data_IF_090354459285
#
_entry.id   IF_090354459285
#
_cell.length_a   1.000
_cell.length_b   1.000
_cell.length_c   1.000
_cell.angle_alpha   90.00
_cell.angle_beta   90.00
_cell.angle_gamma   90.00
#
_symmetry.space_group_name_H-M   'P 1'
#
loop_
_entity.id
_entity.type
_entity.pdbx_description
1 polymer ?
#
# COMPACT_ATOMS: atom_id res chain seq x y z
N UNK A 1 37.71 23.45 -2.02
CA UNK A 1 38.24 24.46 -0.70
C UNK A 1 38.39 23.89 0.22
N UNK A 2 39.93 23.35 0.34
CA UNK A 2 40.73 22.19 1.22
C UNK A 2 40.75 22.92 2.49
N UNK A 3 40.25 22.59 3.90
CA UNK A 3 40.16 23.18 5.47
C UNK A 3 41.22 22.27 5.55
N UNK A 4 42.71 22.90 6.22
CA UNK A 4 43.47 21.92 6.88
C UNK A 4 43.77 22.36 8.24
N UNK A 5 43.89 21.44 9.25
CA UNK A 5 43.70 21.50 10.74
C UNK A 5 45.13 21.48 10.97
N UNK A 6 46.14 22.87 11.37
CA UNK A 6 47.34 22.11 12.09
C UNK A 6 46.98 21.65 13.60
N UNK A 7 47.29 20.62 14.19
CA UNK A 7 48.10 20.57 15.74
C UNK A 7 49.01 20.86 15.35
N UNK A 8 49.61 21.63 17.00
CA UNK A 8 50.21 22.42 17.71
C UNK A 8 50.69 20.44 18.55
N UNK A 9 51.87 20.43 17.96
CA UNK A 9 52.92 19.37 19.69
C UNK A 9 52.78 19.94 20.58
N UNK A 10 52.24 19.53 21.24
CA UNK A 10 52.74 19.86 23.06
C UNK A 10 53.28 18.23 23.55
N UNK A 11 54.91 18.01 23.76
CA UNK A 11 55.23 17.11 24.70
C UNK A 11 54.89 17.02 25.74
N UNK A 12 54.36 16.49 26.51
CA UNK A 12 54.29 15.78 27.76
C UNK A 12 54.66 14.57 27.56
N UNK A 13 56.09 14.04 28.04
CA UNK A 13 56.61 12.86 28.91
C UNK A 13 56.33 12.28 29.96
N UNK A 14 55.43 10.80 30.05
CA UNK A 14 55.24 10.36 31.22
C UNK A 14 53.74 10.08 31.57
N UNK A 15 53.05 8.91 31.24
CA UNK A 15 52.03 8.18 31.06
C UNK A 15 51.57 7.11 29.62
N UNK A 16 52.66 6.09 29.44
CA UNK A 16 52.31 5.26 27.94
C UNK A 16 51.79 4.02 28.53
N UNK A 17 51.29 3.85 29.99
CA UNK A 17 50.96 2.16 30.37
C UNK A 17 49.14 2.31 30.59
N UNK A 18 48.72 3.47 31.13
CA UNK A 18 46.99 3.37 31.16
C UNK A 18 46.12 3.29 30.08
N UNK A 19 46.84 4.38 29.08
CA UNK A 19 45.94 4.56 27.40
C UNK A 19 45.76 3.61 27.06
N UNK A 20 46.45 2.17 27.33
CA UNK A 20 46.35 0.87 26.22
C UNK A 20 45.19 0.20 26.97
N UNK A 21 45.43 -0.11 28.00
CA UNK A 21 43.99 -0.53 28.72
C UNK A 21 42.45 0.23 28.76
N UNK A 22 42.29 1.22 28.29
CA UNK A 22 41.36 2.07 27.83
C UNK A 22 40.87 1.87 26.28
N UNK A 23 41.61 1.80 25.45
CA UNK A 23 41.27 1.54 24.19
C UNK A 23 40.92 0.29 23.96
N UNK A 24 41.19 -0.98 24.34
CA UNK A 24 41.38 -2.30 24.32
C UNK A 24 39.77 -2.62 25.43
N UNK A 25 39.20 -1.38 26.45
CA UNK A 25 37.98 -1.90 26.89
C UNK A 25 36.80 -1.18 25.90
N UNK A 26 37.32 -0.16 25.18
CA UNK A 26 35.92 0.59 24.07
C UNK A 26 36.08 -0.64 23.09
N UNK A 27 36.81 -1.20 22.49
CA UNK A 27 36.53 -2.33 21.19
C UNK A 27 35.71 -3.57 21.90
N UNK A 28 35.93 -3.74 23.41
CA UNK A 28 34.80 -4.87 24.40
C UNK A 28 33.52 -4.81 24.21
N UNK A 29 33.33 -3.24 23.98
CA UNK A 29 32.33 -2.64 23.90
C UNK A 29 31.28 -2.24 22.99
N UNK A 30 31.72 -2.56 21.54
CA UNK A 30 31.00 -2.40 20.27
C UNK A 30 30.23 -4.06 20.44
N UNK A 31 28.92 -4.02 21.23
CA UNK A 31 27.95 -4.59 20.94
C UNK A 31 27.62 -4.22 19.47
N UNK A 32 27.72 -5.45 18.97
CA UNK A 32 26.64 -4.87 17.69
C UNK A 32 25.59 -4.70 17.81
N UNK A 33 24.81 -3.82 17.45
CA UNK A 33 23.36 -3.45 18.43
C UNK A 33 22.93 -4.16 17.03
N UNK A 34 22.60 -5.04 17.10
CA UNK A 34 21.55 -5.49 16.20
C UNK A 34 20.37 -5.26 16.08
N UNK A 35 19.79 -4.24 15.02
CA UNK A 35 19.11 -3.43 15.03
C UNK A 35 17.52 -4.05 15.38
N UNK A 36 16.89 -4.23 16.45
CA UNK A 36 15.98 -4.27 16.93
C UNK A 36 14.58 -4.35 16.25
N UNK A 37 14.25 -5.52 14.98
CA UNK A 37 12.91 -5.13 14.28
C UNK A 37 11.97 -4.15 15.18
N UNK A 38 11.16 -3.71 14.26
CA UNK A 38 9.90 -2.10 14.49
C UNK A 38 9.09 -2.80 14.11
N UNK A 39 8.62 -3.98 13.13
CA UNK A 39 7.78 -4.72 12.70
C UNK A 39 7.08 -5.71 13.54
N UNK A 40 5.71 -5.10 13.84
CA UNK A 40 4.71 -6.56 14.42
C UNK A 40 3.59 -6.71 13.91
N UNK A 41 2.78 -7.55 13.87
CA UNK A 41 1.45 -7.79 13.76
C UNK A 41 1.09 -9.30 13.79
N UNK A 42 -0.32 -9.41 14.29
CA UNK A 42 -1.26 -9.79 15.30
C UNK A 42 -2.62 -9.82 15.19
N UNK A 43 -3.81 -11.11 15.29
CA UNK A 43 -4.87 -11.06 15.69
C UNK A 43 -5.22 -11.07 16.97
N UNK A 44 -5.80 -10.20 17.18
CA UNK A 44 -6.77 -10.24 18.55
C UNK A 44 -7.70 -9.76 18.79
N UNK A 45 -8.49 -11.33 18.72
CA UNK A 45 -10.10 -10.90 19.06
C UNK A 45 -10.22 -11.09 17.39
N UNK A 46 -11.43 -10.08 16.58
CA UNK A 46 -11.55 -9.84 15.69
C UNK A 46 -10.87 -8.40 14.71
N UNK A 47 -9.49 -8.36 15.52
CA UNK A 47 -8.77 -7.16 14.97
C UNK A 47 -7.51 -7.66 14.51
N UNK A 48 -7.26 -7.75 13.16
CA UNK A 48 -5.75 -7.23 12.87
C UNK A 48 -4.95 -6.27 12.68
N UNK A 49 -4.22 -6.39 13.60
CA UNK A 49 -3.19 -5.15 13.53
C UNK A 49 -1.74 -5.27 12.88
N UNK A 50 -1.42 -4.92 12.23
CA UNK A 50 -0.20 -4.61 11.81
C UNK A 50 0.52 -3.33 10.93
N UNK A 51 1.94 -3.32 11.61
CA UNK A 51 3.07 -1.90 11.53
C UNK A 51 4.19 -2.21 11.59
N UNK A 52 4.32 -0.97 12.14
CA UNK A 52 6.46 -0.86 12.43
C UNK A 52 6.22 0.78 13.39
N UNK A 53 7.56 1.29 13.55
CA UNK A 53 7.62 2.16 14.03
C UNK A 53 7.25 3.83 13.25
N UNK A 54 6.85 3.37 11.62
CA UNK A 54 6.40 4.51 11.20
C UNK A 54 5.03 5.17 10.60
N UNK A 55 4.08 3.54 10.83
CA UNK A 55 2.83 3.18 10.04
C UNK A 55 2.12 1.74 10.68
N UNK A 56 1.23 2.25 11.22
CA UNK A 56 0.07 1.57 11.46
C UNK A 56 -1.32 0.76 11.10
N UNK A 57 -1.53 0.08 10.67
CA UNK A 57 -2.81 -0.14 9.78
C UNK A 57 -3.78 -1.43 10.59
N UNK A 58 -4.86 -1.15 11.36
CA UNK A 58 -5.91 -1.70 12.20
C UNK A 58 -6.78 -2.47 11.10
N UNK A 59 -7.40 -3.62 11.09
CA UNK A 59 -8.23 -3.76 10.33
C UNK A 59 -9.24 -4.72 11.37
N UNK A 60 -10.73 -4.62 10.89
CA UNK A 60 -11.80 -5.69 11.56
C UNK A 60 -11.46 -7.38 10.77
N UNK A 61 -11.99 -8.09 11.11
CA UNK A 61 -11.40 -9.47 10.63
C UNK A 61 -12.19 -10.05 9.73
N UNK A 62 -13.52 -9.65 9.92
CA UNK A 62 -14.46 -9.77 8.92
C UNK A 62 -14.56 -11.29 8.16
N UNK A 63 -14.39 -12.35 8.75
CA UNK A 63 -13.91 -13.76 8.30
C UNK A 63 -12.89 -13.52 7.18
N UNK A 64 -11.58 -13.21 7.35
CA UNK A 64 -10.84 -12.87 6.23
C UNK A 64 -10.37 -12.00 5.05
N UNK A 65 -11.61 -11.31 4.80
CA UNK A 65 -11.82 -10.26 4.27
C UNK A 65 -11.78 -9.04 4.53
N UNK A 66 -11.00 -8.43 4.83
CA UNK A 66 -10.73 -7.39 5.61
C UNK A 66 -11.07 -6.22 5.52
N UNK A 67 -11.91 -5.60 6.29
CA UNK A 67 -12.18 -3.72 6.60
C UNK A 67 -11.62 -3.35 7.52
N UNK A 68 -10.62 -1.85 6.65
CA UNK A 68 -9.82 -1.17 7.50
C UNK A 68 -10.35 -0.47 8.19
N UNK A 69 -10.01 -0.22 9.90
CA UNK A 69 -10.80 0.24 10.30
C UNK A 69 -10.36 1.68 10.86
N UNK A 70 -8.64 1.63 10.97
CA UNK A 70 -7.31 3.14 11.46
C UNK A 70 -6.59 3.32 10.15
N UNK A 71 -5.70 3.94 9.77
CA UNK A 71 -4.19 4.22 9.37
C UNK A 71 -4.20 5.42 10.16
N UNK A 72 -2.62 4.99 10.21
CA UNK A 72 -1.86 5.86 11.85
C UNK A 72 -0.63 5.71 10.77
N UNK A 73 -0.30 7.35 10.79
CA UNK A 73 0.93 7.84 10.49
C UNK A 73 1.86 8.16 12.25
N UNK A 74 2.64 7.38 12.60
CA UNK A 74 3.30 7.14 13.50
C UNK A 74 4.08 8.67 14.21
N UNK A 75 4.70 8.68 12.74
CA UNK A 75 5.77 9.83 12.63
C UNK A 75 5.05 11.03 13.38
N UNK A 76 3.92 11.30 12.45
CA UNK A 76 3.08 12.64 12.93
C UNK A 76 2.39 12.54 14.04
N UNK A 77 2.32 11.25 14.53
CA UNK A 77 1.46 10.69 15.66
C UNK A 77 -0.57 11.37 14.87
N UNK A 78 -0.56 11.68 13.72
CA UNK A 78 -1.66 11.38 13.17
C UNK A 78 -2.67 9.70 12.65
N UNK A 79 -3.89 10.16 12.93
CA UNK A 79 -4.50 8.75 12.51
C UNK A 79 -5.95 8.84 12.06
N UNK A 80 -6.28 8.40 10.74
CA UNK A 80 -7.28 8.32 9.99
C UNK A 80 -8.18 7.15 10.63
N UNK A 81 -9.61 7.39 10.77
CA UNK A 81 -10.71 6.46 11.31
C UNK A 81 -11.38 6.01 9.92
N UNK A 82 -11.17 4.97 9.33
CA UNK A 82 -12.17 4.45 8.63
C UNK A 82 -13.64 4.31 8.50
N UNK A 83 -14.42 4.69 8.04
CA UNK A 83 -15.61 4.98 7.84
C UNK A 83 -16.49 4.31 7.15
N UNK A 84 -16.21 3.31 6.55
CA UNK A 84 -16.39 2.33 5.44
C UNK A 84 -16.69 0.99 6.55
N UNK A 85 -17.91 0.30 5.93
CA UNK A 85 -18.54 -1.09 6.60
C UNK A 85 -18.02 -2.44 5.76
N UNK A 86 -17.81 -2.12 4.01
CA UNK A 86 -17.15 -2.79 3.41
C UNK A 86 -16.13 -3.45 3.54
N UNK A 87 -15.79 -4.81 2.97
CA UNK A 87 -14.66 -5.32 2.73
C UNK A 87 -13.61 -4.09 1.86
N UNK A 88 -12.25 -4.39 1.97
CA UNK A 88 -11.45 -3.27 1.37
C UNK A 88 -10.92 -4.29 0.10
N UNK A 89 -11.46 -5.47 0.09
CA UNK A 89 -11.28 -5.99 -1.38
C UNK A 89 -12.56 -6.95 -1.35
N UNK A 90 -12.45 -5.91 -3.23
CA UNK A 90 -13.91 -6.76 -3.74
C UNK A 90 -13.90 -7.40 -4.83
N UNK A 91 -14.11 -8.32 -5.92
CA UNK A 91 -13.57 -8.53 -6.90
C UNK A 91 -14.91 -8.46 -7.67
N UNK A 92 -14.69 -8.03 -9.07
CA UNK A 92 -15.53 -8.07 -9.59
C UNK A 92 -16.90 -6.73 -9.14
N UNK A 93 -16.95 -5.80 -7.92
CA UNK A 93 -17.47 -5.28 -7.85
C UNK A 93 -18.70 -5.74 -6.47
N UNK A 94 -18.61 -7.08 -6.46
CA UNK A 94 -19.35 -8.20 -6.00
C UNK A 94 -19.20 -7.96 -4.55
N UNK A 95 -20.81 -7.70 -3.51
CA UNK A 95 -20.19 -8.08 -2.14
C UNK A 95 -20.60 -9.63 -2.23
N UNK A 96 -19.71 -10.56 -1.70
CA UNK A 96 -19.62 -11.98 -1.65
C UNK A 96 -19.20 -11.99 0.08
N UNK A 97 -20.02 -12.70 0.90
CA UNK A 97 -19.64 -12.94 2.13
C UNK A 97 -18.27 -13.52 1.88
N UNK A 98 -16.80 -13.75 3.00
CA UNK A 98 -15.71 -14.51 2.81
C UNK A 98 -16.27 -15.58 3.79
N UNK A 99 -14.93 -16.62 3.63
CA UNK A 99 -15.72 -17.90 4.64
C UNK A 99 -14.51 -18.66 4.61
N UNK A 100 -14.27 -19.63 5.47
CA UNK A 100 -13.09 -20.27 5.72
C UNK A 100 -11.56 -20.03 6.02
N UNK A 101 -11.90 -18.35 7.14
CA UNK A 101 -10.49 -17.63 6.51
C UNK A 101 -9.62 -18.17 7.72
N UNK A 102 -8.61 -17.96 7.48
CA UNK A 102 -6.93 -18.13 8.03
C UNK A 102 -6.11 -17.00 8.09
N UNK A 103 -5.02 -17.02 9.08
CA UNK A 103 -4.17 -15.69 8.74
C UNK A 103 -2.95 -16.62 9.56
N UNK A 104 -1.72 -16.63 9.09
CA UNK A 104 -0.47 -16.79 8.76
C UNK A 104 0.64 -15.58 9.43
N UNK A 105 1.47 -15.87 10.23
CA UNK A 105 2.40 -14.80 10.58
C UNK A 105 3.50 -14.81 10.50
N UNK A 106 4.45 -14.51 9.63
CA UNK A 106 5.82 -15.13 9.33
C UNK A 106 6.48 -14.03 9.50
N UNK A 107 8.25 -13.54 10.50
CA UNK A 107 8.91 -13.29 10.02
C UNK A 107 10.44 -13.65 9.12
N UNK A 108 10.66 -13.26 8.10
CA UNK A 108 11.20 -13.63 7.10
C UNK A 108 12.47 -12.83 6.96
N UNK A 109 13.49 -13.32 7.35
CA UNK A 109 14.97 -13.09 7.83
C UNK A 109 15.52 -12.41 6.19
N UNK A 110 16.22 -11.14 6.36
CA UNK A 110 17.00 -10.53 5.62
C UNK A 110 17.78 -11.68 4.30
N UNK A 111 18.06 -11.35 3.24
CA UNK A 111 18.64 -11.79 2.17
C UNK A 111 19.56 -11.29 1.72
N UNK A 112 20.63 -11.45 1.12
CA UNK A 112 21.20 -10.72 -0.29
C UNK A 112 20.07 -9.27 -1.16
N UNK A 113 19.60 -9.86 -1.13
CA UNK A 113 18.04 -9.18 -2.34
C UNK A 113 16.68 -8.38 -1.66
N UNK A 114 17.00 -8.52 -0.41
CA UNK A 114 15.72 -8.29 0.22
C UNK A 114 15.83 -7.82 1.78
N UNK A 115 15.55 -6.67 2.44
CA UNK A 115 15.72 -6.58 3.61
C UNK A 115 14.88 -7.47 4.88
N UNK A 116 14.67 -8.04 6.15
CA UNK A 116 13.76 -8.45 6.89
C UNK A 116 12.86 -8.02 7.02
N UNK A 117 11.67 -8.46 6.94
CA UNK A 117 10.03 -8.43 6.88
C UNK A 117 9.10 -9.18 7.16
N UNK A 118 8.08 -8.77 8.34
CA UNK A 118 7.09 -9.30 8.57
C UNK A 118 5.88 -9.76 7.74
N UNK A 119 5.62 -10.95 7.19
CA UNK A 119 4.53 -11.45 6.20
C UNK A 119 3.66 -12.21 7.23
N UNK A 120 2.66 -11.48 6.72
CA UNK A 120 0.95 -11.94 7.00
C UNK A 120 0.27 -12.30 5.96
N UNK A 121 -0.16 -13.39 6.17
CA UNK A 121 -0.71 -14.47 4.60
C UNK A 121 -2.39 -14.15 5.59
N UNK A 122 -3.29 -13.36 4.82
CA UNK A 122 -4.68 -13.47 5.15
C UNK A 122 -5.33 -14.32 4.03
N UNK A 123 -5.75 -15.90 4.14
CA UNK A 123 -6.53 -16.78 2.90
C UNK A 123 -8.22 -16.53 3.51
N UNK A 124 -8.75 -16.43 2.63
CA UNK A 124 -10.07 -16.88 3.04
C UNK A 124 -11.24 -17.26 1.26
N UNK A 125 -12.23 -17.72 1.45
CA UNK A 125 -12.79 -18.35 0.27
C UNK A 125 -13.92 -16.99 -0.33
N UNK A 126 -14.50 -17.15 -1.36
CA UNK A 126 -15.28 -16.28 -1.74
C UNK A 126 -16.33 -17.22 -2.40
N UNK A 127 -16.71 -18.12 -2.15
CA UNK A 127 -17.73 -19.04 -2.52
C UNK A 127 -16.68 -20.12 -3.29
N UNK A 128 -16.49 -20.43 -4.03
CA UNK A 128 -15.14 -21.60 -4.72
C UNK A 128 -13.77 -21.10 -4.83
N UNK A 129 -13.51 -19.59 -4.85
CA UNK A 129 -12.75 -19.14 -4.95
C UNK A 129 -11.95 -18.94 -3.76
N UNK A 130 -10.58 -19.19 -4.05
CA UNK A 130 -9.75 -19.06 -2.75
C UNK A 130 -9.21 -17.60 -3.06
N UNK A 131 -9.15 -16.66 -1.79
CA UNK A 131 -8.27 -15.56 -2.18
C UNK A 131 -6.93 -15.55 -1.20
N UNK A 132 -5.81 -15.31 -1.28
CA UNK A 132 -5.35 -15.07 -0.36
C UNK A 132 -4.53 -13.91 -0.59
N UNK A 133 -4.57 -13.15 0.61
CA UNK A 133 -4.04 -11.62 0.47
C UNK A 133 -2.42 -11.67 1.70
N UNK A 134 -1.62 -11.21 0.96
CA UNK A 134 -0.04 -11.61 1.44
C UNK A 134 0.19 -10.14 1.91
N UNK A 135 0.29 -9.48 2.99
CA UNK A 135 0.73 -8.33 3.41
C UNK A 135 2.44 -8.53 3.86
N UNK A 136 3.42 -7.58 3.79
CA UNK A 136 4.74 -7.19 3.78
C UNK A 136 5.19 -5.86 4.73
N UNK A 137 5.50 -6.02 6.05
CA UNK A 137 5.47 -4.70 6.36
C UNK A 137 7.46 -4.88 6.80
N UNK A 138 8.09 -3.88 6.52
CA UNK A 138 9.47 -3.76 7.04
C UNK A 138 10.04 -2.74 7.83
N UNK A 139 10.83 -2.85 8.40
CA UNK A 139 11.12 -2.15 9.52
C UNK A 139 11.25 -0.73 8.72
N UNK A 140 10.75 0.29 9.35
CA UNK A 140 11.55 2.07 8.94
C UNK A 140 10.92 2.21 7.84
N UNK A 141 9.96 1.19 7.40
CA UNK A 141 9.32 1.79 5.73
C UNK A 141 7.78 2.53 6.48
N UNK A 142 7.03 3.62 5.46
CA UNK A 142 6.49 3.95 5.60
C UNK A 142 4.99 3.72 4.95
N UNK A 143 5.31 2.16 4.69
CA UNK A 143 4.34 1.60 3.72
C UNK A 143 4.36 0.23 4.33
N UNK A 144 2.86 -0.31 3.82
CA UNK A 144 2.45 -1.79 3.60
C UNK A 144 2.21 -2.44 2.39
N UNK A 145 2.87 -2.84 1.83
CA UNK A 145 2.64 -3.32 0.88
C UNK A 145 1.62 -4.63 0.74
N UNK A 146 0.87 -5.23 -0.23
CA UNK A 146 -0.48 -6.20 -0.47
C UNK A 146 -0.57 -6.33 -1.44
N UNK A 147 -0.05 -8.36 -2.01
CA UNK A 147 0.01 -8.35 -3.30
C UNK A 147 -1.58 -9.52 -2.81
N UNK A 148 -2.57 -10.10 -3.91
CA UNK A 148 -3.56 -10.88 -3.97
C UNK A 148 -3.59 -12.01 -4.94
N UNK A 149 -3.75 -12.90 -4.62
CA UNK A 149 -3.52 -14.67 -5.21
C UNK A 149 -4.84 -14.67 -5.44
N UNK A 150 -5.37 -15.16 -6.65
CA UNK A 150 -6.44 -16.14 -7.26
C UNK A 150 -6.33 -17.09 -7.30
N UNK A 151 -7.28 -18.27 -6.66
CA UNK A 151 -7.66 -19.60 -7.15
C UNK A 151 -8.46 -20.27 -7.28
N UNK A 152 -8.80 -20.96 -8.32
CA UNK A 152 -10.51 -21.48 -8.41
C UNK A 152 -11.08 -21.11 -9.49
N UNK A 153 -12.30 -21.29 -9.66
CA UNK A 153 -13.31 -20.65 -10.64
C UNK A 153 -14.22 -19.80 -10.52
N UNK A 154 -13.95 -18.53 -10.96
CA UNK A 154 -14.23 -17.41 -11.21
C UNK A 154 -15.82 -17.31 -11.45
N UNK A 155 -16.51 -17.87 -12.98
CA UNK A 155 -17.54 -18.00 -13.25
C UNK A 155 -18.92 -18.19 -12.49
N UNK A 156 -18.47 -18.40 -10.76
CA UNK A 156 -19.37 -18.70 -10.16
C UNK A 156 -19.80 -17.01 -9.10
N UNK A 157 -18.85 -16.56 -9.23
CA UNK A 157 -19.00 -15.37 -9.08
C UNK A 157 -19.78 -13.44 -9.65
N UNK A 158 -20.55 -13.91 -10.56
CA UNK A 158 -21.47 -13.37 -11.25
C UNK A 158 -20.52 -13.10 -12.69
N UNK A 159 -21.17 -13.01 -13.69
CA UNK A 159 -20.68 -12.32 -15.19
C UNK A 159 -20.24 -11.04 -15.33
N UNK A 160 -19.56 -10.83 -15.16
CA UNK A 160 -19.22 -9.32 -15.51
C UNK A 160 -20.23 -9.04 -16.72
N UNK A 161 -21.54 -8.71 -16.94
CA UNK A 161 -22.12 -7.94 -18.37
C UNK A 161 -20.92 -7.86 -19.41
N UNK A 162 -21.13 -8.80 -20.20
CA UNK A 162 -20.61 -8.08 -21.64
C UNK A 162 -21.41 -7.23 -22.20
N UNK A 163 -20.91 -6.30 -22.38
CA UNK A 163 -21.55 -4.98 -22.81
C UNK A 163 -21.97 -5.01 -24.28
N UNK A 164 -23.24 -6.08 -24.68
CA UNK A 164 -23.61 -5.48 -25.93
C UNK A 164 -23.26 -4.20 -27.00
N UNK A 165 -22.49 -5.10 -28.28
CA UNK A 165 -22.02 -3.76 -29.10
C UNK A 165 -23.26 -2.70 -29.03
N UNK A 166 -24.33 -2.83 -29.17
CA UNK A 166 -25.22 -2.01 -29.02
C UNK A 166 -25.10 -0.95 -27.68
N UNK A 167 -24.76 -1.25 -26.86
CA UNK A 167 -24.47 -0.53 -25.94
C UNK A 167 -22.95 0.28 -26.08
N UNK A 168 -22.15 -0.25 -26.98
CA UNK A 168 -20.88 1.01 -27.08
C UNK A 168 -21.49 2.26 -28.13
N UNK A 169 -22.17 2.30 -29.14
CA UNK A 169 -22.74 3.58 -29.86
C UNK A 169 -23.06 4.55 -29.15
N UNK A 170 -23.42 4.36 -27.46
CA UNK A 170 -23.81 5.29 -26.98
C UNK A 170 -22.83 5.91 -25.96
N UNK A 171 -21.70 5.36 -26.00
CA UNK A 171 -20.66 5.50 -25.10
C UNK A 171 -19.95 6.81 -24.79
N UNK A 172 -20.03 7.85 -25.66
CA UNK A 172 -19.33 9.00 -25.59
C UNK A 172 -20.40 9.98 -24.66
N UNK A 173 -21.47 9.68 -24.28
CA UNK A 173 -22.41 9.99 -22.91
C UNK A 173 -21.91 9.27 -21.68
N UNK A 174 -21.84 7.82 -21.86
CA UNK A 174 -21.89 6.84 -20.52
C UNK A 174 -20.44 6.84 -20.64
N UNK A 175 -19.06 7.05 -20.43
CA UNK A 175 -17.86 6.81 -20.75
C UNK A 175 -17.47 6.34 -19.06
N UNK A 176 -18.07 7.47 -18.30
CA UNK A 176 -18.27 7.46 -16.64
C UNK A 176 -18.59 6.11 -16.22
N UNK A 177 -19.55 5.70 -16.40
CA UNK A 177 -20.35 4.53 -16.02
C UNK A 177 -20.03 2.66 -16.42
N UNK A 178 -19.49 3.57 -17.39
CA UNK A 178 -18.99 1.86 -18.30
C UNK A 178 -17.93 0.61 -18.23
N UNK A 179 -16.93 2.07 -17.72
CA UNK A 179 -15.29 1.79 -18.29
C UNK A 179 -15.31 0.84 -16.95
N UNK A 180 -15.50 0.38 -15.80
CA UNK A 180 -15.39 -0.54 -14.69
C UNK A 180 -16.37 -1.62 -14.38
N UNK A 181 -17.19 -1.59 -14.80
CA UNK A 181 -18.44 -2.39 -14.17
C UNK A 181 -17.73 -4.00 -13.52
N UNK A 182 -16.35 -4.04 -14.64
CA UNK A 182 -15.96 -5.18 -14.35
C UNK A 182 -14.23 -5.38 -13.55
N UNK A 183 -14.32 -4.06 -13.04
CA UNK A 183 -12.66 -3.54 -12.65
C UNK A 183 -13.08 -4.48 -10.54
N UNK A 184 -11.97 -4.72 -9.96
CA UNK A 184 -12.16 -5.42 -8.77
C UNK A 184 -11.23 -3.96 -7.97
N UNK A 185 -12.18 -3.85 -6.67
CA UNK A 185 -11.60 -3.03 -5.95
C UNK A 185 -10.54 -3.65 -5.17
N UNK A 186 -8.77 -3.55 -5.32
CA UNK A 186 -7.76 -4.42 -4.66
C UNK A 186 -7.45 -3.68 -2.66
N UNK A 187 -7.76 -2.71 -3.17
CA UNK A 187 -8.10 -1.46 -1.82
C UNK A 187 -8.67 -0.43 -1.58
N UNK A 188 -9.24 -0.54 -0.33
CA UNK A 188 -10.16 0.97 -0.32
C UNK A 188 -10.03 1.95 1.12
N UNK A 189 -10.11 2.91 1.40
CA UNK A 189 -10.10 3.64 2.25
C UNK A 189 -11.18 4.53 2.09
N UNK A 190 -11.62 4.84 3.50
CA UNK A 190 -12.53 5.80 3.20
C UNK A 190 -13.19 6.63 4.08
N UNK A 191 -12.04 7.72 4.59
CA UNK A 191 -12.56 8.49 5.68
C UNK A 191 -13.53 9.60 5.57
N UNK A 192 -13.60 10.37 7.00
CA UNK A 192 -13.82 11.64 7.28
C UNK A 192 -13.40 12.45 6.15
N UNK A 193 -13.99 14.15 6.10
CA UNK A 193 -13.68 14.77 5.41
C UNK A 193 -14.01 15.70 4.16
N UNK A 194 -13.93 16.80 3.43
CA UNK A 194 -14.16 17.40 2.67
C UNK A 194 -12.77 17.97 1.74
N UNK A 195 -11.79 18.57 2.71
CA UNK A 195 -10.48 19.33 2.42
C UNK A 195 -9.63 18.36 1.42
N UNK A 196 -9.77 17.64 0.62
CA UNK A 196 -8.81 16.92 -0.02
C UNK A 196 -8.25 17.24 -1.09
N UNK A 197 -6.89 17.09 -1.08
CA UNK A 197 -5.72 16.91 -2.40
C UNK A 197 -5.49 16.05 -2.69
N UNK A 198 -5.72 15.41 -4.28
CA UNK A 198 -5.41 14.03 -5.00
C UNK A 198 -4.39 14.60 -5.50
N UNK A 199 -3.12 14.46 -5.52
CA UNK A 199 -2.39 14.22 -7.15
C UNK A 199 -2.47 12.63 -7.12
N UNK A 200 -2.35 12.80 -8.66
CA UNK A 200 -1.76 11.06 -9.11
C UNK A 200 -1.02 11.40 -10.28
N UNK A 201 -0.15 10.28 -9.79
CA UNK A 201 1.52 10.62 -11.04
C UNK A 201 1.32 9.31 -11.52
N UNK A 202 1.39 8.96 -13.39
CA UNK A 202 1.75 8.81 -14.14
C UNK A 202 3.08 7.85 -14.46
N UNK A 203 3.70 7.14 -14.56
CA UNK A 203 5.40 6.90 -14.52
C UNK A 203 5.19 6.20 -16.14
N UNK A 204 5.78 6.80 -17.01
CA UNK A 204 5.57 6.42 -18.38
C UNK A 204 6.98 5.85 -18.55
N UNK A 205 7.27 4.54 -18.87
CA UNK A 205 8.60 3.94 -19.47
C UNK A 205 8.95 4.67 -20.65
N UNK A 206 9.95 5.41 -20.76
CA UNK A 206 10.30 6.62 -21.89
C UNK A 206 11.22 5.45 -23.21
N UNK A 207 10.38 4.50 -23.61
CA UNK A 207 11.15 4.49 -25.20
C UNK A 207 10.60 5.46 -25.86
N UNK A 208 9.72 6.37 -25.25
CA UNK A 208 9.19 7.53 -26.19
C UNK A 208 10.14 8.80 -26.00
N UNK A 209 10.12 9.88 -26.95
CA UNK A 209 11.09 10.65 -26.78
C UNK A 209 10.47 11.71 -25.48
N UNK A 210 9.81 11.58 -24.99
CA UNK A 210 9.27 12.46 -23.97
C UNK A 210 9.29 11.47 -22.52
N UNK A 211 10.44 11.26 -21.82
CA UNK A 211 10.46 11.15 -20.38
C UNK A 211 9.55 11.50 -19.84
N UNK A 212 8.53 11.88 -19.73
CA UNK A 212 7.35 12.53 -18.62
C UNK A 212 6.47 12.06 -17.79
N UNK A 213 7.15 12.31 -16.60
CA UNK A 213 5.71 12.00 -15.74
C UNK A 213 5.07 13.23 -15.47
N UNK A 214 3.61 12.33 -15.83
CA UNK A 214 2.32 12.74 -15.84
C UNK A 214 1.55 13.01 -14.28
N UNK A 215 1.52 14.61 -13.74
CA UNK A 215 0.91 14.66 -12.80
C UNK A 215 -0.59 15.28 -13.09
N UNK A 216 -1.56 14.52 -12.48
CA UNK A 216 -2.94 15.00 -12.82
C UNK A 216 -3.21 15.24 -11.14
N UNK A 217 -3.56 17.01 -10.80
CA UNK A 217 -3.83 16.94 -9.51
C UNK A 217 -5.18 18.05 -9.20
N UNK A 218 -6.11 17.26 -8.31
CA UNK A 218 -7.29 17.87 -8.03
C UNK A 218 -7.54 17.81 -6.76
N UNK A 219 -8.58 19.10 -6.35
CA UNK A 219 -8.74 19.21 -5.41
C UNK A 219 -10.29 18.37 -5.07
N UNK A 220 -10.97 17.83 -4.30
CA UNK A 220 -11.99 16.90 -4.32
C UNK A 220 -13.11 17.76 -3.70
N UNK A 221 -13.63 18.49 -4.30
CA UNK A 221 -14.71 18.92 -3.63
C UNK A 221 -15.93 17.98 -3.55
N UNK A 222 -16.80 17.87 -4.78
CA UNK A 222 -18.47 17.24 -4.64
C UNK A 222 -18.37 16.33 -5.72
N UNK A 223 -17.27 15.83 -6.01
CA UNK A 223 -16.99 15.22 -7.68
C UNK A 223 -16.29 13.97 -7.41
N UNK A 224 -16.47 12.80 -8.00
CA UNK A 224 -16.07 11.69 -8.35
C UNK A 224 -15.50 11.58 -9.13
N UNK A 225 -13.65 11.29 -8.70
CA UNK A 225 -12.85 11.34 -10.18
C UNK A 225 -12.27 9.98 -10.35
N UNK A 226 -11.66 10.15 -11.83
CA UNK A 226 -10.99 8.66 -12.28
C UNK A 226 -9.55 8.84 -12.75
N UNK A 227 -8.63 8.27 -12.24
CA UNK A 227 -7.20 8.69 -12.42
C UNK A 227 -6.82 7.86 -12.97
N UNK A 228 -5.78 7.47 -13.82
CA UNK A 228 -5.03 6.67 -14.40
C UNK A 228 -3.41 7.14 -13.66
N UNK A 229 -2.58 5.83 -13.43
CA UNK A 229 -1.45 6.34 -13.34
C UNK A 229 -0.97 5.14 -11.87
N UNK A 230 0.29 5.12 -11.31
CA UNK A 230 1.34 4.44 -10.56
C UNK A 230 0.86 4.93 -9.47
N UNK A 231 0.73 6.15 -8.87
CA UNK A 231 0.85 6.65 -7.34
C UNK A 231 0.00 7.80 -7.53
N UNK A 232 -1.09 7.23 -6.40
CA UNK A 232 -2.00 8.27 -5.77
C UNK A 232 -1.46 9.04 -4.72
N UNK A 233 -1.00 9.98 -4.58
CA UNK A 233 -0.71 10.71 -3.01
C UNK A 233 -1.91 11.64 -2.43
N UNK A 234 -2.29 11.28 -1.75
CA UNK A 234 -3.79 12.64 -0.96
C UNK A 234 -3.37 13.21 0.54
N UNK A 235 -3.25 14.17 0.23
CA UNK A 235 -3.30 14.89 1.63
C UNK A 235 -4.37 15.93 1.84
N UNK A 236 -4.82 15.59 2.94
CA UNK A 236 -5.78 16.52 3.46
C UNK A 236 -5.58 18.22 3.72
N UNK A 237 -6.02 19.04 3.50
CA UNK A 237 -5.82 20.32 3.75
C UNK A 237 -5.78 21.11 4.96
N UNK A 238 -6.52 20.79 6.07
CA UNK A 238 -6.35 21.26 7.01
C UNK A 238 -5.72 20.83 7.93
N UNK A 239 -4.96 19.54 8.26
CA UNK A 239 -3.98 18.83 9.14
C UNK A 239 -3.05 18.77 8.26
N UNK A 240 -2.71 18.73 7.02
CA UNK A 240 -1.36 18.77 6.11
C UNK A 240 -0.68 17.74 6.19
N UNK A 241 -1.24 16.64 6.55
CA UNK A 241 -1.48 15.09 6.84
C UNK A 241 -1.94 14.36 5.30
N UNK A 242 -1.03 13.25 5.01
CA UNK A 242 -1.71 12.61 3.84
C UNK A 242 -1.25 10.97 3.68
N UNK A 243 -1.48 10.42 2.81
CA UNK A 243 -0.94 8.93 2.87
C UNK A 243 -0.92 9.03 1.08
N UNK A 244 -0.46 7.66 0.63
CA UNK A 244 -0.50 7.06 -1.13
C UNK A 244 -0.64 5.97 -0.85
N UNK A 245 -1.13 5.77 -1.65
CA UNK A 245 -1.08 4.25 -2.92
C UNK A 245 -0.16 4.11 -3.96
N UNK A 246 0.61 3.08 -4.03
CA UNK A 246 1.41 2.61 -5.25
C UNK A 246 0.62 1.44 -5.32
N UNK A 247 0.84 2.02 -6.91
CA UNK A 247 0.20 0.65 -7.45
C UNK A 247 1.68 -0.22 -8.44
N UNK A 248 2.19 -1.15 -8.09
CA UNK A 248 3.55 -1.55 -9.07
C UNK A 248 3.25 -2.53 -10.32
N UNK A 249 1.94 -2.83 -10.46
CA UNK A 249 1.38 -3.50 -11.73
C UNK A 249 1.11 -2.49 -13.23
N UNK A 250 1.38 -2.86 -14.00
CA UNK A 250 1.47 -1.53 -15.09
C UNK A 250 -0.05 -0.85 -14.47
N UNK A 251 0.06 0.56 -15.47
CA UNK A 251 -1.26 1.50 -15.28
C UNK A 251 -1.81 1.09 -16.46
N UNK A 252 -3.34 1.50 -16.19
CA UNK A 252 -4.42 0.77 -17.34
C UNK A 252 -4.11 1.47 -18.79
N UNK A 253 -3.30 2.13 -18.66
CA UNK A 253 -3.00 3.09 -19.97
C UNK A 253 -2.27 1.90 -20.80
N UNK A 254 -1.59 1.40 -20.34
CA UNK A 254 -0.41 0.41 -21.02
C UNK A 254 -0.79 -1.38 -21.09
N UNK A 255 -1.79 -1.72 -20.41
CA UNK A 255 -3.14 -2.85 -20.53
C UNK A 255 -3.90 -2.69 -21.20
N UNK A 256 -3.47 -3.91 -22.55
CA UNK A 256 -4.61 -3.25 -23.85
C UNK A 256 -5.79 -4.18 -23.75
N UNK A 257 -5.66 -5.14 -22.49
CA UNK A 257 -7.23 -5.93 -22.02
C UNK A 257 -7.98 -4.60 -21.30
N UNK A 258 -7.26 -3.88 -20.44
CA UNK A 258 -7.89 -2.85 -19.22
C UNK A 258 -8.16 -1.84 -19.64
N UNK A 259 -9.51 -1.44 -19.91
CA UNK A 259 -9.88 0.48 -20.36
C UNK A 259 -10.48 0.82 -19.31
N UNK A 260 -9.51 0.66 -18.19
CA UNK A 260 -10.27 1.21 -16.86
C UNK A 260 -9.43 2.61 -16.41
N UNK A 261 -9.51 2.91 -15.13
CA UNK A 261 -8.54 3.51 -14.21
C UNK A 261 -7.94 2.54 -13.04
N UNK A 262 -6.57 3.14 -12.77
CA UNK A 262 -6.22 2.67 -11.63
C UNK A 262 -6.58 2.95 -10.59
N UNK A 263 -6.95 4.44 -10.03
CA UNK A 263 -7.87 4.75 -8.57
C UNK A 263 -8.97 5.55 -9.01
N UNK A 264 -9.82 5.59 -8.26
CA UNK A 264 -10.83 6.61 -7.94
C UNK A 264 -10.91 7.60 -6.65
N UNK A 265 -11.31 8.65 -6.40
CA UNK A 265 -11.13 9.20 -5.38
C UNK A 265 -12.65 10.25 -5.30
N UNK A 266 -13.54 9.92 -4.19
CA UNK A 266 -14.92 10.67 -4.14
C UNK A 266 -14.96 10.92 -2.41
N UNK A 267 -15.47 12.17 -2.26
CA UNK A 267 -15.43 12.97 -0.70
C UNK A 267 -14.82 12.27 0.29
N UNK A 268 -13.68 11.60 0.35
CA UNK A 268 -12.49 11.16 0.77
C UNK A 268 -12.73 9.91 0.89
N UNK A 269 -13.01 9.62 0.10
CA UNK A 269 -13.28 7.93 -0.36
C UNK A 269 -12.27 7.63 -1.64
N UNK A 270 -11.26 6.65 -1.10
CA UNK A 270 -10.31 6.47 -2.11
C UNK A 270 -10.01 4.68 -2.72
N UNK A 271 -10.61 4.26 -3.73
CA UNK A 271 -10.44 2.89 -4.28
C UNK A 271 -9.02 2.72 -5.14
N UNK A 272 -8.21 1.69 -4.95
CA UNK A 272 -7.26 0.98 -5.83
C UNK A 272 -8.65 -0.36 -6.45
N UNK A 273 -7.95 0.73 -7.72
CA UNK A 273 -8.57 -0.76 -8.48
C UNK A 273 -7.66 -1.62 -9.80
N UNK A 274 -8.14 -2.67 -10.01
CA UNK A 274 -7.25 -4.07 -10.72
C UNK A 274 -8.28 -4.59 -11.60
N UNK A 275 -8.16 -5.11 -12.22
CA UNK A 275 -8.70 -6.04 -13.33
C UNK A 275 -9.79 -6.78 -12.73
N UNK A 276 -10.30 -6.76 -13.45
CA UNK A 276 -11.80 -8.07 -13.28
C UNK A 276 -11.32 -8.95 -14.12
N UNK A 277 -11.77 -10.17 -12.89
CA UNK A 277 -11.44 -11.76 -13.66
C UNK A 277 -12.81 -12.31 -14.33
N UNK A 278 -12.62 -12.84 -15.32
CA UNK A 278 -13.01 -14.10 -16.07
C UNK A 278 -12.88 -15.43 -16.09
N UNK A 279 -13.67 -15.65 -16.69
CA UNK A 279 -14.34 -17.10 -16.50
C UNK A 279 -13.23 -18.27 -17.59
N UNK A 280 -12.36 -16.98 -18.31
CA UNK A 280 -11.12 -16.99 -19.41
C UNK A 280 -9.97 -16.92 -19.25
N UNK A 281 -9.37 -16.85 -17.36
CA UNK A 281 -8.74 -16.07 -17.08
C UNK A 281 -8.32 -17.32 -15.79
#
# INVERSE_FOLDING_TARGET
>A
MKVQLLFEKHLNRGRKKKSFFLLGLLFLLGKTVVAQDTFYGYLKKDTLIMGNNRIERTFLWNNGNLITHTLTDKTNRYSWRNTSRTPDFQLNKELVEAEKASVDIVRVAQTTIHPAYLQIEVKFALRQLQVKRVYKVYNDCPAIACNTYLKGNVSILGKSEELNNADRKNIEFLEDMQINQTASTLDKLNFKGQHWNVDCIEFFDATDWNNNLVVERNFLSYRKNHYRGNLLQVRENISKNGFFFLKEAPCSNVQLAYQGYDFMAEFGSFTVTGLGVSEKD
#
